data_IF_624999548931
#
_entry.id   IF_624999548931
#
_cell.length_a   1.000
_cell.length_b   1.000
_cell.length_c   1.000
_cell.angle_alpha   90.00
_cell.angle_beta   90.00
_cell.angle_gamma   90.00
#
_symmetry.space_group_name_H-M   'P 1'
#
loop_
_entity.id
_entity.type
_entity.pdbx_description
1 polymer ?
#
# COMPACT_ATOMS: atom_id res chain seq x y z
N UNK A 1 -3.41 -17.25 -4.30
CA UNK A 1 -2.81 -18.25 -2.76
C UNK A 1 -1.10 -19.01 -3.51
N UNK A 2 -1.73 -20.17 -4.60
CA UNK A 2 -0.14 -20.46 -5.09
C UNK A 2 0.72 -19.81 -5.61
N UNK A 3 0.07 -18.79 -6.29
CA UNK A 3 1.05 -17.72 -6.70
C UNK A 3 2.25 -17.04 -5.77
N UNK A 4 1.35 -16.50 -4.72
CA UNK A 4 2.25 -15.39 -3.69
C UNK A 4 3.12 -16.72 -2.60
N UNK A 5 2.66 -18.16 -2.92
CA UNK A 5 3.58 -18.99 -2.51
C UNK A 5 4.55 -19.56 -2.97
N UNK A 6 4.61 -19.20 -4.45
CA UNK A 6 5.68 -19.40 -5.26
C UNK A 6 6.56 -17.98 -5.15
N UNK A 7 5.83 -16.81 -5.33
CA UNK A 7 6.47 -16.11 -5.58
C UNK A 7 7.30 -16.17 -4.11
N UNK A 8 7.07 -16.47 -2.41
CA UNK A 8 7.73 -15.89 -1.75
C UNK A 8 9.20 -17.08 -1.81
N UNK A 9 8.76 -17.89 -2.10
CA UNK A 9 10.14 -18.88 -2.54
C UNK A 9 11.20 -18.61 -3.10
N UNK A 10 10.83 -17.86 -4.44
CA UNK A 10 11.46 -17.40 -5.32
C UNK A 10 12.12 -16.12 -5.14
N UNK A 11 11.39 -15.66 -4.21
CA UNK A 11 12.22 -14.11 -3.64
C UNK A 11 13.41 -14.57 -2.06
N UNK A 12 12.80 -15.72 -1.45
CA UNK A 12 13.70 -16.20 -0.46
C UNK A 12 15.00 -16.79 -1.15
N UNK A 13 14.97 -17.21 -2.51
CA UNK A 13 15.85 -17.75 -3.23
C UNK A 13 17.26 -16.99 -3.44
N UNK A 14 16.64 -16.02 -4.57
CA UNK A 14 17.50 -15.12 -4.43
C UNK A 14 17.70 -14.19 -3.48
N UNK A 15 17.30 -14.07 -2.36
CA UNK A 15 17.87 -13.37 -1.27
C UNK A 15 19.06 -14.10 -0.87
N UNK A 16 19.10 -15.26 -0.35
CA UNK A 16 20.29 -16.22 -0.27
C UNK A 16 21.04 -16.54 -1.43
N UNK A 17 21.02 -15.98 -2.71
CA UNK A 17 21.57 -16.03 -3.49
C UNK A 17 22.57 -14.59 -4.00
N UNK A 18 21.82 -13.49 -3.14
CA UNK A 18 22.68 -12.62 -3.02
C UNK A 18 23.35 -12.15 -2.04
N UNK A 19 24.38 -12.00 -2.46
CA UNK A 19 25.55 -11.45 -1.33
C UNK A 19 25.48 -9.61 -1.39
N UNK A 20 24.54 -9.06 -1.72
CA UNK A 20 24.49 -7.78 -1.66
C UNK A 20 22.99 -7.54 -0.92
N UNK A 21 23.73 -6.79 0.11
CA UNK A 21 22.30 -6.33 0.88
C UNK A 21 21.08 -5.30 0.32
N UNK A 22 20.94 -4.54 -0.28
CA UNK A 22 20.05 -3.89 -1.35
C UNK A 22 19.28 -4.98 -1.70
N UNK A 23 19.83 -5.99 -2.27
CA UNK A 23 18.65 -6.85 -3.26
C UNK A 23 18.13 -8.12 -2.22
N UNK A 24 18.63 -8.01 -0.71
CA UNK A 24 18.06 -9.08 0.09
C UNK A 24 16.77 -7.85 0.70
N UNK A 25 16.93 -6.79 0.66
CA UNK A 25 16.11 -5.76 0.99
C UNK A 25 14.88 -5.34 0.28
N UNK A 26 15.54 -5.41 -0.58
CA UNK A 26 14.14 -5.59 -2.01
C UNK A 26 13.08 -7.04 -2.02
N UNK A 27 13.75 -7.88 -2.00
CA UNK A 27 13.67 -9.19 -1.38
C UNK A 27 12.44 -9.73 -0.52
N UNK A 28 12.67 -8.70 0.80
CA UNK A 28 12.48 -8.68 1.64
C UNK A 28 10.76 -8.32 2.10
N UNK A 29 10.64 -6.39 1.26
CA UNK A 29 9.92 -6.37 0.63
C UNK A 29 8.59 -6.89 -0.31
N UNK A 30 9.33 -7.29 -1.03
CA UNK A 30 7.87 -8.30 -1.94
C UNK A 30 7.48 -9.41 -1.30
N UNK A 31 8.21 -10.21 -0.09
CA UNK A 31 8.52 -11.30 0.57
C UNK A 31 7.29 -10.90 1.55
N UNK A 32 7.30 -9.34 2.06
CA UNK A 32 6.17 -9.28 3.47
C UNK A 32 4.68 -8.70 2.74
N UNK A 33 4.85 -8.16 0.91
CA UNK A 33 4.28 -7.36 0.36
C UNK A 33 2.81 -9.30 -0.27
N UNK A 34 3.53 -10.04 -0.14
CA UNK A 34 2.69 -11.31 -0.51
C UNK A 34 2.69 -12.40 0.70
N UNK A 35 3.13 -12.23 1.72
CA UNK A 35 2.44 -12.64 2.88
C UNK A 35 1.11 -11.71 3.75
N UNK A 36 1.31 -10.46 3.43
CA UNK A 36 0.08 -9.66 3.25
C UNK A 36 -0.72 -10.01 2.18
N UNK A 37 -1.01 -10.39 1.19
CA UNK A 37 -2.08 -11.01 0.61
C UNK A 37 -2.77 -12.70 0.73
N UNK A 38 -1.37 -13.06 1.16
CA UNK A 38 -1.90 -14.44 1.94
C UNK A 38 -2.60 -13.93 3.82
N UNK A 39 -2.79 -13.07 3.78
CA UNK A 39 -3.46 -12.24 5.18
C UNK A 39 -2.67 -13.13 6.85
N UNK A 40 -0.95 -13.11 6.13
CA UNK A 40 -0.06 -13.88 7.54
C UNK A 40 0.31 -12.02 7.60
N UNK A 41 -0.26 -11.51 8.31
CA UNK A 41 0.08 -10.20 9.14
C UNK A 41 1.58 -10.16 9.92
N UNK A 42 1.49 -11.20 10.76
CA UNK A 42 2.68 -11.12 11.53
C UNK A 42 3.83 -11.35 10.39
N UNK A 43 4.11 -12.41 9.06
CA UNK A 43 5.58 -12.63 8.87
C UNK A 43 5.18 -11.55 7.75
N UNK A 44 3.78 -10.73 7.37
CA UNK A 44 4.23 -9.52 6.29
C UNK A 44 4.93 -8.29 7.68
N UNK A 45 4.48 -8.40 8.29
CA UNK A 45 5.48 -7.80 9.67
C UNK A 45 6.59 -7.25 9.66
N UNK A 46 6.80 -8.86 10.04
CA UNK A 46 8.63 -9.08 10.53
C UNK A 46 9.17 -8.78 9.11
N UNK A 47 8.93 -8.97 7.48
CA UNK A 47 9.45 -8.67 6.26
C UNK A 47 9.55 -7.28 5.65
N UNK A 48 8.30 -6.55 6.35
CA UNK A 48 8.31 -5.54 6.13
C UNK A 48 8.61 -4.36 6.68
N UNK A 49 9.05 -4.38 8.17
CA UNK A 49 9.76 -3.62 9.36
C UNK A 49 11.52 -3.95 8.76
N UNK A 50 11.59 -5.07 8.49
CA UNK A 50 13.23 -4.98 7.88
C UNK A 50 13.49 -4.28 6.81
N UNK A 51 12.78 -4.05 6.10
CA UNK A 51 12.32 -3.41 4.36
C UNK A 51 12.46 -2.21 4.80
N UNK A 52 11.59 -1.67 5.51
CA UNK A 52 11.21 0.01 6.41
C UNK A 52 12.54 0.85 6.90
N UNK A 53 13.02 -0.37 8.04
CA UNK A 53 14.59 0.28 8.41
C UNK A 53 15.40 0.65 7.63
N UNK A 54 15.76 -0.33 6.47
CA UNK A 54 16.61 -0.40 5.82
C UNK A 54 16.22 1.01 4.70
N UNK A 55 15.27 1.47 4.62
CA UNK A 55 14.82 2.56 3.15
C UNK A 55 14.55 3.78 4.20
N UNK A 56 15.13 3.82 4.91
CA UNK A 56 14.47 5.34 5.98
C UNK A 56 14.85 6.40 5.29
N UNK A 57 15.99 6.60 4.31
CA UNK A 57 16.37 7.18 3.94
C UNK A 57 16.26 7.76 2.25
N UNK A 58 15.40 7.01 2.16
CA UNK A 58 14.47 6.26 0.47
C UNK A 58 13.40 6.73 0.98
N UNK A 59 13.01 7.83 0.91
CA UNK A 59 11.12 8.05 1.10
C UNK A 59 10.30 7.77 0.25
N UNK A 60 11.03 7.72 -1.30
CA UNK A 60 9.87 6.86 -2.17
C UNK A 60 9.40 5.62 -2.24
N UNK A 61 10.67 4.96 -1.75
CA UNK A 61 10.85 2.87 -1.59
C UNK A 61 9.94 3.30 0.17
N UNK A 62 10.52 3.61 1.16
CA UNK A 62 9.73 4.04 2.20
C UNK A 62 8.25 4.20 2.44
N UNK A 63 7.22 5.18 1.55
CA UNK A 63 6.11 5.11 1.17
C UNK A 63 5.49 3.67 0.57
N UNK A 64 6.35 3.13 0.02
CA UNK A 64 5.67 1.68 -0.72
C UNK A 64 5.32 0.60 0.37
N UNK A 65 6.09 0.58 1.17
CA UNK A 65 5.93 -0.38 2.42
C UNK A 65 5.37 0.62 3.37
N UNK A 66 4.33 1.20 3.62
CA UNK A 66 4.19 1.83 4.77
C UNK A 66 2.79 1.17 4.76
N UNK A 67 1.84 1.64 3.99
CA UNK A 67 0.89 0.85 3.52
C UNK A 67 0.72 -0.47 4.09
N UNK A 68 1.14 -1.44 3.54
CA UNK A 68 1.28 -2.65 4.20
C UNK A 68 1.51 -2.59 5.53
N UNK A 69 2.30 -2.52 6.13
CA UNK A 69 2.54 -2.35 7.66
C UNK A 69 1.07 -1.78 8.23
N UNK A 70 1.17 -0.56 8.00
CA UNK A 70 -0.53 0.25 8.69
C UNK A 70 -1.68 -1.24 8.46
N UNK A 71 -2.24 -1.78 7.72
CA UNK A 71 -2.94 -2.33 7.48
C UNK A 71 -2.57 -3.62 8.52
N UNK A 72 -1.36 -4.23 8.19
CA UNK A 72 -0.96 -5.19 9.16
C UNK A 72 -1.35 -5.47 10.15
N UNK A 73 -0.83 -4.03 10.92
CA UNK A 73 -0.77 -3.77 12.43
C UNK A 73 -2.26 -4.05 12.64
N UNK A 74 -3.16 -3.00 12.12
CA UNK A 74 -4.32 -2.61 12.19
C UNK A 74 -5.18 -4.17 12.20
N UNK A 75 -5.21 -4.81 11.35
CA UNK A 75 -5.67 -6.76 11.07
C UNK A 75 -5.33 -7.39 12.30
N UNK A 76 -4.03 -6.78 13.10
CA UNK A 76 -3.67 -7.59 14.61
C UNK A 76 -4.18 -6.54 15.93
N UNK A 77 -5.20 -5.73 15.65
CA UNK A 77 -4.89 -4.81 16.59
C UNK A 77 -4.23 -4.01 17.46
N UNK A 78 -3.07 -4.02 16.55
CA UNK A 78 -1.47 -2.92 17.25
C UNK A 78 -2.45 -1.66 16.28
N UNK A 79 -3.24 -1.37 17.37
CA UNK A 79 -3.35 0.18 17.00
C UNK A 79 -2.01 1.06 17.13
N UNK A 80 -1.41 1.20 18.11
CA UNK A 80 -0.14 2.28 18.28
C UNK A 80 0.98 2.15 17.04
N UNK A 81 1.32 1.07 16.87
CA UNK A 81 2.08 0.92 15.73
C UNK A 81 1.14 1.11 14.49
N UNK A 82 -0.16 0.57 14.23
CA UNK A 82 -0.77 1.43 12.64
C UNK A 82 -0.94 3.04 12.78
N UNK A 83 -0.97 3.73 13.86
CA UNK A 83 -0.79 5.04 13.92
C UNK A 83 0.58 5.68 13.57
N UNK A 84 1.30 4.93 14.25
CA UNK A 84 2.76 5.45 14.39
C UNK A 84 3.04 5.14 12.71
N UNK A 85 2.85 4.26 12.28
CA UNK A 85 3.21 4.36 10.63
C UNK A 85 2.17 5.23 9.34
N UNK A 86 1.20 5.17 10.12
CA UNK A 86 0.49 6.12 9.34
C UNK A 86 1.02 7.69 9.55
N UNK A 87 1.05 7.83 10.07
CA UNK A 87 1.90 9.75 11.21
C UNK A 87 3.23 9.84 9.66
N UNK A 88 3.90 8.72 9.89
CA UNK A 88 5.21 9.09 9.10
C UNK A 88 4.49 8.87 7.78
N UNK A 89 3.57 8.11 7.44
CA UNK A 89 3.11 7.98 5.68
C UNK A 89 2.93 9.32 5.47
N UNK A 90 1.91 10.20 6.30
CA UNK A 90 1.39 11.43 5.80
C UNK A 90 2.57 12.71 5.42
N UNK A 91 2.87 12.31 7.03
CA UNK A 91 4.55 13.52 6.38
C UNK A 91 5.36 13.19 5.14
N UNK A 92 5.31 11.59 4.72
CA UNK A 92 6.02 11.70 3.53
C UNK A 92 5.50 11.55 2.17
N UNK A 93 4.31 11.79 2.51
CA UNK A 93 3.30 12.14 1.12
C UNK A 93 3.58 13.57 0.84
N UNK A 94 3.26 14.44 2.28
CA UNK A 94 3.40 16.07 2.01
C UNK A 94 5.50 16.27 1.68
N UNK A 95 5.86 15.50 1.93
CA UNK A 95 7.44 15.79 1.16
C UNK A 95 7.79 15.47 0.21
N UNK A 96 7.07 14.18 -0.40
CA UNK A 96 7.45 13.96 -1.74
C UNK A 96 5.71 14.38 -2.71
N UNK A 97 6.27 14.49 -4.53
CA UNK A 97 5.23 14.83 -4.95
C UNK A 97 5.08 13.49 -5.59
N UNK A 98 4.50 12.21 -5.18
CA UNK A 98 4.33 11.18 -5.10
C UNK A 98 3.23 10.86 -6.82
N UNK A 99 3.65 9.58 -7.74
CA UNK A 99 2.90 9.85 -9.25
C UNK A 99 1.46 9.60 -8.86
N UNK A 100 0.85 10.00 -9.42
CA UNK A 100 -1.01 9.86 -9.51
C UNK A 100 -1.41 8.83 -9.15
N UNK A 101 -0.89 7.42 -9.52
CA UNK A 101 -1.39 6.37 -9.35
C UNK A 101 -1.05 5.79 -8.03
N UNK A 102 0.05 6.16 -7.15
CA UNK A 102 0.65 5.86 -5.99
C UNK A 102 -0.55 6.10 -4.75
N UNK A 103 -0.22 7.74 -5.32
CA UNK A 103 -1.27 8.63 -4.98
C UNK A 103 -2.26 7.70 -4.39
N UNK A 104 -3.47 7.68 -5.80
CA UNK A 104 -4.57 6.70 -5.55
C UNK A 104 -4.76 5.66 -4.88
N UNK A 105 -3.87 4.70 -4.74
CA UNK A 105 -3.35 3.29 -4.35
C UNK A 105 -3.35 3.55 -2.61
N UNK A 106 -2.47 4.29 -2.38
CA UNK A 106 -2.33 4.65 -0.87
C UNK A 106 -3.40 5.15 -0.47
N UNK A 107 -4.09 6.53 -0.68
CA UNK A 107 -5.19 6.50 0.02
C UNK A 107 -6.28 5.45 -0.12
N UNK A 108 -6.45 4.85 -0.66
CA UNK A 108 -7.31 3.66 -1.04
C UNK A 108 -6.71 2.96 0.16
N UNK A 109 -5.41 2.50 0.94
CA UNK A 109 -5.11 1.56 1.39
C UNK A 109 -5.04 2.21 2.61
N UNK A 110 -4.85 3.35 3.41
CA UNK A 110 -5.04 4.19 4.53
C UNK A 110 -6.49 4.27 4.53
N UNK A 111 -7.39 3.95 3.48
CA UNK A 111 -9.08 4.06 3.81
C UNK A 111 -9.25 2.63 4.49
N UNK A 112 -8.70 1.34 3.61
CA UNK A 112 -9.39 0.23 4.43
C UNK A 112 -8.05 -0.16 5.54
N UNK A 113 -7.39 0.75 5.83
CA UNK A 113 -6.70 0.00 7.11
C UNK A 113 -7.36 0.54 8.36
N UNK A 114 -8.54 2.04 7.79
CA UNK A 114 -9.11 2.38 9.22
C UNK A 114 -10.78 2.62 9.35
N UNK A 115 -11.29 1.63 8.13
CA UNK A 115 -12.83 2.00 7.95
C UNK A 115 -13.73 1.36 9.01
N UNK A 116 -12.85 0.17 9.69
CA UNK A 116 -13.17 -0.84 10.31
C UNK A 116 -12.92 -0.25 12.01
N UNK A 117 -12.57 0.94 12.18
CA UNK A 117 -11.99 1.19 13.41
C UNK A 117 -12.45 2.82 13.87
N UNK A 118 -11.69 2.52 15.17
CA UNK A 118 -11.83 4.51 15.48
C UNK A 118 -12.08 5.24 15.11
N UNK A 119 -11.23 5.35 13.66
CA UNK A 119 -10.72 6.12 12.56
C UNK A 119 -11.91 6.68 11.20
N UNK A 120 -12.77 6.55 12.49
CA UNK A 120 -13.84 6.73 10.82
C UNK A 120 -13.63 7.89 9.83
N UNK A 121 -13.55 9.09 10.57
CA UNK A 121 -13.86 10.24 9.93
C UNK A 121 -12.72 10.25 8.78
N UNK A 122 -11.36 9.91 9.79
CA UNK A 122 -10.13 9.92 8.36
C UNK A 122 -10.15 9.21 7.51
N UNK A 123 -10.44 7.85 7.66
CA UNK A 123 -10.76 7.02 7.02
C UNK A 123 -11.56 7.51 5.51
N UNK A 124 -12.73 8.57 5.86
CA UNK A 124 -13.41 8.74 4.73
C UNK A 124 -12.94 10.22 4.06
N UNK A 125 -11.30 10.41 4.81
CA UNK A 125 -11.03 11.87 4.15
C UNK A 125 -10.14 10.97 2.74
N UNK A 126 -9.54 9.55 3.30
CA UNK A 126 -8.68 9.12 2.46
C UNK A 126 -9.46 8.92 1.56
N UNK A 127 -10.63 7.93 1.48
CA UNK A 127 -11.42 7.37 0.61
C UNK A 127 -11.88 8.93 -0.55
N UNK A 128 -12.25 10.17 -0.29
CA UNK A 128 -12.50 11.13 -0.60
C UNK A 128 -11.12 11.38 -1.15
N UNK A 129 -10.22 11.80 -0.99
CA UNK A 129 -8.55 11.76 -1.56
C UNK A 129 -8.70 10.75 -2.77
N UNK A 130 -8.72 9.48 -2.26
CA UNK A 130 -8.41 8.24 -3.78
C UNK A 130 -9.31 8.80 -4.67
N UNK A 131 -10.39 9.17 -3.88
CA UNK A 131 -11.86 8.96 -5.80
C UNK A 131 -11.73 10.58 -6.13
N UNK A 132 -11.25 12.02 -5.51
CA UNK A 132 -10.94 13.00 -6.60
C UNK A 132 -9.54 12.78 -7.11
N UNK A 133 -8.83 11.81 -6.62
CA UNK A 133 -7.74 12.14 -7.67
C UNK A 133 -7.52 10.81 -9.07
N UNK A 134 -8.59 10.30 -9.18
CA UNK A 134 -8.97 9.10 -9.51
C UNK A 134 -9.84 9.44 -10.91
N UNK A 135 -11.05 10.50 -10.71
CA UNK A 135 -11.44 11.72 -10.96
C UNK A 135 -10.42 12.53 -12.01
N UNK A 136 -9.45 13.11 -11.26
CA UNK A 136 -8.68 13.98 -11.93
C UNK A 136 -8.04 13.31 -12.82
N UNK A 137 -7.62 12.10 -12.65
CA UNK A 137 -6.51 11.44 -13.69
C UNK A 137 -7.54 10.40 -14.92
N UNK A 138 -8.64 10.29 -14.75
CA UNK A 138 -9.64 10.25 -15.63
C UNK A 138 -9.99 10.70 -16.42
N UNK A 139 -9.86 12.37 -16.32
CA UNK A 139 -10.58 13.45 -16.98
C UNK A 139 -8.94 13.82 -17.96
N UNK A 140 -7.97 13.82 -17.38
CA UNK A 140 -6.49 13.48 -18.01
C UNK A 140 -6.58 12.75 -19.25
N UNK A 141 -7.53 11.61 -19.17
CA UNK A 141 -7.27 10.71 -20.48
C UNK A 141 -7.85 10.96 -21.34
N UNK A 142 -7.47 11.59 -22.68
CA UNK A 142 -8.63 12.06 -23.86
C UNK A 142 -9.22 10.97 -24.86
N UNK A 143 -8.86 10.04 -24.58
CA UNK A 143 -9.05 9.45 -25.62
C UNK A 143 -10.41 8.28 -24.78
N UNK A 144 -11.63 8.81 -25.17
CA UNK A 144 -12.87 8.09 -24.26
C UNK A 144 -12.67 6.38 -24.18
N UNK A 145 -12.12 5.26 -25.06
CA UNK A 145 -12.27 4.03 -25.07
C UNK A 145 -11.47 3.98 -23.48
N UNK A 146 -9.80 4.62 -23.36
CA UNK A 146 -8.81 4.33 -22.76
C UNK A 146 -9.18 4.48 -21.15
N UNK A 147 -10.26 5.52 -21.21
CA UNK A 147 -10.51 6.79 -19.67
C UNK A 147 -11.54 5.64 -19.53
N UNK A 148 -12.37 4.92 -20.44
CA UNK A 148 -13.53 3.80 -20.04
C UNK A 148 -12.94 2.30 -19.18
N UNK A 149 -11.60 1.94 -19.93
CA UNK A 149 -10.84 0.82 -19.37
C UNK A 149 -10.26 1.34 -18.08
N UNK A 150 -9.67 2.50 -17.73
CA UNK A 150 -9.19 3.00 -16.53
C UNK A 150 -10.04 3.20 -15.82
N UNK A 151 -11.15 3.38 -15.71
CA UNK A 151 -12.49 3.24 -14.24
C UNK A 151 -12.62 1.87 -14.55
N UNK A 152 -12.71 1.39 -15.12
CA UNK A 152 -13.57 -0.13 -15.02
C UNK A 152 -12.47 -1.34 -14.54
N UNK A 153 -10.59 -0.83 -14.16
CA UNK A 153 -9.73 -1.64 -13.40
C UNK A 153 -10.80 -2.24 -12.08
N UNK A 154 -10.41 -3.56 -11.62
CA UNK A 154 -11.55 -3.88 -10.40
C UNK A 154 -11.01 -2.98 -8.98
N UNK A 155 -9.64 -2.09 -9.26
CA UNK A 155 -9.32 -1.55 -8.16
C UNK A 155 -9.56 -0.39 -8.09
N UNK A 156 -10.04 0.40 -9.18
CA UNK A 156 -10.74 1.87 -9.46
C UNK A 156 -12.23 1.88 -8.75
N UNK A 157 -12.97 0.56 -9.83
CA UNK A 157 -14.11 0.33 -9.12
C UNK A 157 -14.40 0.33 -7.75
N UNK A 158 -13.44 -0.48 -6.72
CA UNK A 158 -13.72 -0.49 -5.42
C UNK A 158 -13.57 0.78 -4.91
N UNK A 159 -12.89 1.60 -5.31
CA UNK A 159 -12.96 2.99 -4.76
C UNK A 159 -14.50 3.53 -5.14
N UNK A 160 -14.55 3.45 -6.56
CA UNK A 160 -16.05 4.54 -7.09
C UNK A 160 -16.74 3.26 -6.00
N UNK A 161 -16.77 2.31 -5.46
CA UNK A 161 -18.27 1.83 -5.01
C UNK A 161 -18.30 2.15 -3.44
N UNK A 162 -17.18 2.16 -2.78
CA UNK A 162 -17.03 2.80 -1.42
C UNK A 162 -17.37 3.86 -1.21
N UNK A 163 -16.77 4.96 -2.11
CA UNK A 163 -17.46 6.51 -2.42
C UNK A 163 -19.03 6.86 -2.15
N UNK A 164 -19.90 5.81 -3.35
CA UNK A 164 -21.28 6.06 -3.18
C UNK A 164 -21.61 5.55 -2.05
N UNK A 165 -20.74 4.73 -1.33
CA UNK A 165 -22.07 3.89 0.30
C UNK A 165 -21.72 4.96 1.28
N UNK A 166 -20.49 5.40 1.49
CA UNK A 166 -19.97 6.66 2.53
C UNK A 166 -20.89 8.00 2.71
#
# INVERSE_FOLDING_TARGET
DQSYQSAIKDFRLSSNLADFEPNTQKSNRFIGMAYFYLANYDSSIWYLEESYEYYLEDQQRKLSVLPFLIISHSKLNNKESSIKYLEDFNQGIEEEDPHPDDYIMTNWMAYEALKDGDYKDEADEYLENAYLQLKTESKNIKNKKDRNKFLKTKFHQKIVSAFKKS
#
